data_IF_258275863369
#
_entry.id   IF_258275863369
#
_cell.length_a   1.000
_cell.length_b   1.000
_cell.length_c   1.000
_cell.angle_alpha   90.00
_cell.angle_beta   90.00
_cell.angle_gamma   90.00
#
_symmetry.space_group_name_H-M   'P 1'
#
loop_
_entity.id
_entity.type
_entity.pdbx_description
1 polymer ?
#
# COMPACT_ATOMS: atom_id res chain seq x y z
N UNK A 1 -7.03 50.65 14.85
CA UNK A 1 -8.03 49.84 13.90
C UNK A 1 -7.23 48.84 13.12
N UNK A 2 -5.87 48.57 12.42
CA UNK A 2 -5.07 48.53 11.64
C UNK A 2 -4.84 47.00 12.27
N UNK A 3 -4.40 46.74 13.82
CA UNK A 3 -4.12 45.55 14.53
C UNK A 3 -5.23 44.23 14.07
N UNK A 4 -6.58 44.93 13.98
CA UNK A 4 -7.84 43.84 13.99
C UNK A 4 -7.62 43.19 12.56
N UNK A 5 -7.44 43.50 11.47
CA UNK A 5 -7.45 43.39 10.20
C UNK A 5 -6.50 42.57 9.76
N UNK A 6 -5.08 42.79 10.53
CA UNK A 6 -3.92 41.93 10.76
C UNK A 6 -4.14 40.06 10.93
N UNK A 7 -5.04 40.35 12.58
CA UNK A 7 -5.31 38.76 13.21
C UNK A 7 -6.57 38.32 12.17
N UNK A 8 -7.58 39.29 11.46
CA UNK A 8 -8.81 38.48 10.94
C UNK A 8 -7.85 37.94 10.12
N UNK A 9 -6.87 38.48 9.21
CA UNK A 9 -5.97 37.58 7.50
C UNK A 9 -5.21 36.53 8.35
N UNK A 10 -4.41 36.78 9.15
CA UNK A 10 -3.60 35.72 9.86
C UNK A 10 -4.57 34.19 10.42
N UNK A 11 -5.71 34.42 10.98
CA UNK A 11 -6.72 33.74 11.07
C UNK A 11 -7.62 33.09 9.38
N UNK A 12 -7.73 33.78 8.81
CA UNK A 12 -7.68 33.11 7.56
C UNK A 12 -6.88 32.08 6.64
N UNK A 13 -5.80 32.88 7.05
CA UNK A 13 -4.82 31.84 6.59
C UNK A 13 -4.40 30.58 7.05
N UNK A 14 -4.48 29.91 8.48
CA UNK A 14 -4.46 29.45 8.88
C UNK A 14 -5.79 28.32 8.66
N UNK A 15 -6.99 28.89 8.36
CA UNK A 15 -7.99 28.02 8.49
C UNK A 15 -7.97 27.54 7.15
N UNK A 16 -7.44 27.95 6.09
CA UNK A 16 -7.16 27.97 4.23
C UNK A 16 -6.17 26.12 4.59
N UNK A 17 -4.86 26.75 5.21
CA UNK A 17 -4.23 26.20 5.71
C UNK A 17 -4.54 24.56 5.96
N UNK A 18 -5.50 24.35 6.92
CA UNK A 18 -6.27 23.31 7.29
C UNK A 18 -7.02 22.40 6.27
N UNK A 19 -7.47 23.06 5.32
CA UNK A 19 -8.29 22.56 4.47
C UNK A 19 -7.65 21.66 3.38
N UNK A 20 -6.45 21.60 3.43
CA UNK A 20 -5.90 20.92 2.58
C UNK A 20 -5.54 19.13 3.18
N UNK A 21 -6.23 18.40 3.50
CA UNK A 21 -5.97 16.98 3.99
C UNK A 21 -6.58 16.26 2.92
N UNK A 22 -5.70 16.18 1.94
CA UNK A 22 -5.84 14.95 0.52
C UNK A 22 -6.34 13.75 1.49
N UNK A 23 -6.90 13.04 2.03
CA UNK A 23 -7.44 11.49 2.03
C UNK A 23 -6.63 10.41 1.30
N UNK A 24 -5.54 9.69 1.41
CA UNK A 24 -5.03 8.92 0.07
C UNK A 24 -6.30 7.62 -0.38
N UNK A 25 -6.69 7.84 -0.94
CA UNK A 25 -8.13 7.19 -1.86
C UNK A 25 -7.35 5.38 -2.21
N UNK A 26 -7.68 4.05 -2.22
CA UNK A 26 -7.35 3.43 -1.93
C UNK A 26 -7.15 2.94 -3.27
N UNK A 27 -5.98 2.68 -3.87
CA UNK A 27 -5.84 2.57 -5.56
C UNK A 27 -5.82 1.30 -5.87
N UNK A 28 -7.04 0.83 -6.78
CA UNK A 28 -6.63 -0.68 -7.42
C UNK A 28 -5.82 -0.97 -8.25
N UNK A 29 -4.86 -2.02 -8.00
CA UNK A 29 -3.57 -2.38 -9.13
C UNK A 29 -3.89 -3.44 -10.31
N UNK A 30 -4.24 -3.79 -10.65
CA UNK A 30 -4.47 -4.63 -11.65
C UNK A 30 -3.10 -5.72 -12.92
N UNK A 31 -3.42 -6.33 -12.73
CA UNK A 31 -1.89 -6.95 -13.52
C UNK A 31 -2.24 -8.49 -13.94
N UNK A 32 -1.32 -9.01 -14.85
CA UNK A 32 -1.07 -10.80 -14.88
C UNK A 32 -0.06 -11.02 -13.82
N UNK A 33 -0.51 -12.07 -12.57
CA UNK A 33 0.70 -12.97 -12.05
C UNK A 33 1.12 -13.50 -13.09
N UNK A 34 2.67 -13.26 -12.67
CA UNK A 34 3.66 -13.58 -13.77
C UNK A 34 4.70 -14.48 -12.73
N UNK A 35 4.97 -14.59 -11.55
CA UNK A 35 5.55 -15.42 -10.69
C UNK A 35 5.37 -15.38 -9.38
N UNK A 36 5.35 -16.49 -8.79
CA UNK A 36 5.53 -16.69 -7.40
C UNK A 36 6.29 -17.05 -6.46
N UNK A 37 6.71 -15.79 -5.38
CA UNK A 37 8.61 -15.52 -4.84
C UNK A 37 7.98 -16.70 -3.72
N UNK A 38 7.49 -16.18 -2.42
CA UNK A 38 6.71 -16.92 -1.22
C UNK A 38 5.36 -17.17 -0.83
N UNK A 39 5.28 -17.81 0.42
CA UNK A 39 3.56 -17.86 0.32
C UNK A 39 2.96 -16.51 0.47
N UNK A 40 3.45 -15.39 0.63
CA UNK A 40 2.81 -14.21 1.03
C UNK A 40 3.81 -13.16 -0.33
N UNK A 41 4.07 -13.29 -1.24
CA UNK A 41 4.87 -12.37 -1.85
C UNK A 41 4.87 -12.56 -3.54
N UNK A 42 4.18 -12.15 -4.52
CA UNK A 42 4.54 -12.53 -5.75
C UNK A 42 4.92 -11.32 -6.80
N UNK A 43 5.04 -11.88 -8.32
CA UNK A 43 5.26 -10.76 -9.44
C UNK A 43 3.97 -10.65 -9.73
N UNK A 44 3.94 -9.35 -10.11
CA UNK A 44 2.42 -9.17 -10.72
C UNK A 44 3.28 -7.78 -11.93
N UNK A 45 2.59 -8.28 -13.75
CA UNK A 45 2.77 -7.77 -14.47
C UNK A 45 1.46 -7.08 -14.91
N UNK A 46 2.25 -5.44 -14.57
CA UNK A 46 0.56 -4.02 -15.11
C UNK A 46 0.89 -4.39 -16.04
N UNK A 47 -0.59 -3.39 -16.71
CA UNK A 47 -0.59 -3.43 -18.47
C UNK A 47 0.38 -2.45 -19.08
N UNK A 48 1.56 -1.90 -18.28
CA UNK A 48 2.61 -0.56 -18.65
C UNK A 48 3.58 -1.68 -18.76
N UNK A 49 3.44 -2.92 -18.84
CA UNK A 49 4.50 -4.37 -18.90
C UNK A 49 5.70 -4.28 -17.42
N UNK A 50 5.31 -3.18 -16.52
CA UNK A 50 6.08 -3.25 -15.55
C UNK A 50 5.66 -4.23 -14.42
N UNK A 51 7.26 -4.83 -14.22
CA UNK A 51 6.63 -5.71 -13.18
C UNK A 51 6.94 -5.40 -11.45
N UNK A 52 6.61 -5.60 -11.16
CA UNK A 52 6.13 -5.32 -9.05
C UNK A 52 6.06 -6.25 -8.33
N UNK A 53 6.89 -6.11 -7.61
CA UNK A 53 7.11 -7.54 -6.33
C UNK A 53 6.08 -6.43 -5.29
N UNK A 54 5.06 -7.37 -5.12
CA UNK A 54 3.57 -7.30 -3.96
C UNK A 54 4.16 -8.48 -2.97
N UNK A 55 3.43 -7.64 -1.86
CA UNK A 55 3.22 -8.52 -0.61
C UNK A 55 2.23 -8.20 -0.07
N UNK A 56 1.54 -9.64 0.36
CA UNK A 56 0.26 -9.43 1.18
C UNK A 56 0.50 -8.66 2.32
N UNK A 57 -0.50 -7.08 2.64
CA UNK A 57 -0.68 -7.04 3.57
C UNK A 57 -0.92 -8.03 4.81
N UNK A 58 -0.67 -8.07 6.05
CA UNK A 58 -1.33 -8.46 7.26
C UNK A 58 -1.35 -10.58 6.99
N UNK A 59 -0.50 -10.42 6.48
CA UNK A 59 -0.13 -12.09 5.57
C UNK A 59 0.89 -12.50 5.67
N UNK A 60 1.75 -13.11 7.33
CA UNK A 60 2.70 -13.58 7.34
C UNK A 60 2.68 -15.14 7.27
N UNK A 61 3.76 -15.47 6.14
CA UNK A 61 3.74 -17.26 5.79
C UNK A 61 4.93 -17.60 5.87
N UNK A 62 5.21 -19.03 6.91
CA UNK A 62 6.36 -19.48 7.32
C UNK A 62 7.63 -19.12 5.61
N UNK A 63 8.52 -18.19 5.60
CA UNK A 63 9.73 -18.44 4.34
C UNK A 63 10.47 -19.35 4.53
N UNK A 64 11.01 -20.01 3.01
CA UNK A 64 11.69 -20.99 2.52
C UNK A 64 13.24 -21.72 3.41
N UNK A 65 13.64 -20.77 4.12
CA UNK A 65 14.99 -20.11 5.03
C UNK A 65 14.38 -20.34 6.61
N UNK A 66 13.25 -20.69 6.84
CA UNK A 66 12.81 -21.03 8.35
C UNK A 66 12.50 -22.68 8.85
N UNK A 67 13.42 -22.82 9.86
CA UNK A 67 13.54 -24.77 9.45
C UNK A 67 12.15 -25.04 10.67
N UNK A 68 10.93 -24.48 10.08
CA UNK A 68 9.62 -24.80 10.41
C UNK A 68 8.84 -25.37 9.26
N UNK A 69 8.26 -26.48 8.51
CA UNK A 69 7.75 -26.64 7.83
C UNK A 69 7.93 -27.23 6.25
N UNK A 70 8.17 -28.09 5.92
CA UNK A 70 8.41 -29.01 4.70
C UNK A 70 6.83 -29.17 4.05
N UNK A 71 6.16 -28.47 3.93
CA UNK A 71 4.76 -28.54 3.80
C UNK A 71 4.00 -27.01 2.83
N UNK A 72 4.41 -25.92 3.58
CA UNK A 72 4.18 -25.16 3.67
C UNK A 72 4.11 -24.04 2.38
N UNK A 73 5.01 -24.50 1.54
CA UNK A 73 5.12 -23.28 0.31
C UNK A 73 3.55 -23.32 -0.63
N UNK A 74 2.98 -24.27 -0.61
CA UNK A 74 1.68 -24.14 -1.45
C UNK A 74 0.33 -23.77 -1.10
N UNK A 75 0.61 -23.64 0.69
CA UNK A 75 -0.76 -23.11 1.13
C UNK A 75 -1.46 -22.10 1.51
N UNK A 76 -0.16 -21.33 1.29
CA UNK A 76 -0.24 -19.93 2.12
C UNK A 76 -1.21 -18.69 0.68
N UNK A 77 -1.23 -18.89 -0.83
CA UNK A 77 -1.54 -18.27 -2.20
C UNK A 77 -2.14 -19.43 -2.70
N UNK A 78 -2.52 -20.99 -2.60
CA UNK A 78 -3.28 -21.13 -3.27
C UNK A 78 -4.83 -20.90 -2.13
N UNK A 79 -4.94 -20.47 -1.16
CA UNK A 79 -6.02 -20.53 -0.54
C UNK A 79 -6.86 -19.64 -0.81
N UNK A 80 -6.38 -18.03 -1.44
CA UNK A 80 -7.19 -17.17 -1.85
C UNK A 80 -7.30 -16.98 -3.29
N UNK A 81 -6.66 -18.38 -3.98
CA UNK A 81 -7.05 -17.85 -5.71
C UNK A 81 -8.04 -19.07 -5.90
#
# INVERSE_FOLDING_TARGET
>A
MSKLWLSSLSLLVLLLAFSISEKAKPTILTGKVVGIMDGDTFKLLTKDSTTVKVRLANIDCPRKKASVFHEGKGICFSSYF
#
